data_IF_387955349389
#
_entry.id   IF_387955349389
#
_cell.length_a   1.000
_cell.length_b   1.000
_cell.length_c   1.000
_cell.angle_alpha   90.00
_cell.angle_beta   90.00
_cell.angle_gamma   90.00
#
_symmetry.space_group_name_H-M   'P 1'
#
loop_
_entity.id
_entity.type
_entity.pdbx_description
1 polymer ?
#
# COMPACT_ATOMS: atom_id res chain seq x y z
N UNK A 1 6.68 -1.21 11.22
CA UNK A 1 7.33 0.00 11.22
C UNK A 1 6.03 0.92 11.78
N UNK A 2 6.12 1.58 12.50
CA UNK A 2 5.35 2.62 13.31
C UNK A 2 4.53 3.71 12.17
N UNK A 3 3.39 4.45 11.63
CA UNK A 3 3.40 5.79 11.31
C UNK A 3 4.23 7.03 11.77
N UNK A 4 4.38 7.36 12.78
CA UNK A 4 5.33 8.17 13.64
C UNK A 4 6.28 8.25 13.07
N UNK A 5 6.94 6.51 12.96
CA UNK A 5 8.08 6.61 12.51
C UNK A 5 8.54 6.32 11.05
N UNK A 6 7.77 6.16 10.00
CA UNK A 6 7.33 6.42 9.13
C UNK A 6 7.51 7.89 8.51
N UNK A 7 6.71 9.22 9.02
CA UNK A 7 6.56 10.54 9.02
C UNK A 7 8.25 11.22 9.32
N UNK A 8 8.61 10.60 10.66
CA UNK A 8 10.16 10.82 10.99
C UNK A 8 11.32 10.36 10.18
N UNK A 9 10.83 9.40 9.40
CA UNK A 9 11.90 8.89 8.26
C UNK A 9 12.00 9.05 6.77
N UNK A 10 10.71 10.02 6.56
CA UNK A 10 10.39 10.50 5.37
C UNK A 10 9.80 11.51 5.88
N UNK A 11 10.45 12.77 5.74
CA UNK A 11 9.93 14.50 6.06
C UNK A 11 9.49 15.13 5.28
N UNK A 12 9.58 14.39 3.65
CA UNK A 12 8.67 15.01 2.25
C UNK A 12 7.37 14.71 2.44
N UNK A 13 6.99 13.57 3.37
CA UNK A 13 5.56 13.21 3.72
C UNK A 13 4.76 13.51 4.86
N UNK A 14 5.57 14.65 5.58
CA UNK A 14 4.94 15.57 6.51
C UNK A 14 3.79 16.35 6.19
N UNK A 15 3.20 16.22 4.84
CA UNK A 15 1.97 16.99 4.68
C UNK A 15 0.61 15.66 5.22
N UNK A 16 0.91 14.66 5.75
CA UNK A 16 0.10 13.83 6.21
C UNK A 16 0.18 13.57 7.57
N UNK A 17 1.32 14.10 8.04
CA UNK A 17 1.73 13.86 9.31
C UNK A 17 0.25 14.28 10.85
N UNK A 18 -0.57 14.89 10.41
CA UNK A 18 -1.50 15.66 11.13
C UNK A 18 -2.86 14.79 11.09
N UNK A 19 -2.96 13.82 10.19
CA UNK A 19 -3.95 13.15 8.99
C UNK A 19 -3.72 11.89 9.69
N UNK A 20 -5.32 12.12 11.45
CA UNK A 20 -5.71 10.39 11.45
C UNK A 20 -6.22 9.32 10.43
N UNK A 21 -6.72 9.93 9.14
CA UNK A 21 -6.72 8.83 8.44
C UNK A 21 -5.90 8.25 7.65
N UNK A 22 -4.86 8.85 7.40
CA UNK A 22 -3.44 8.72 6.80
C UNK A 22 -3.00 7.65 7.74
N UNK A 23 -2.90 8.15 9.04
CA UNK A 23 -1.84 6.84 10.66
C UNK A 23 -2.85 5.66 10.07
N UNK A 24 -4.42 5.79 9.85
CA UNK A 24 -5.39 4.76 10.01
C UNK A 24 -5.24 3.77 9.11
N UNK A 25 -5.14 4.45 7.73
CA UNK A 25 -4.60 4.17 6.08
C UNK A 25 -3.33 3.30 6.75
N UNK A 26 -2.34 3.75 6.86
CA UNK A 26 -1.17 3.23 6.78
C UNK A 26 -0.63 1.65 8.25
N UNK A 27 -1.57 2.06 9.33
CA UNK A 27 -1.26 1.06 10.24
C UNK A 27 -2.22 -0.33 9.91
N UNK A 28 -3.59 -0.17 9.51
CA UNK A 28 -4.83 -1.11 9.15
C UNK A 28 -4.79 -1.43 8.09
N UNK A 29 -4.27 -0.80 6.97
CA UNK A 29 -4.84 -1.18 5.72
C UNK A 29 -3.16 -1.48 4.81
N UNK A 30 -2.63 -0.63 4.94
CA UNK A 30 -1.46 -0.86 4.42
C UNK A 30 -0.28 -1.81 5.05
N UNK A 31 -0.26 -2.29 6.38
CA UNK A 31 0.39 -3.15 7.51
C UNK A 31 -0.38 -4.08 7.34
N UNK A 32 -1.76 -4.22 7.13
CA UNK A 32 -2.34 -5.15 7.60
C UNK A 32 -1.67 -6.43 6.74
N UNK A 33 -1.78 -7.81 7.12
CA UNK A 33 -1.33 -8.75 7.29
C UNK A 33 -1.27 -9.57 5.55
N UNK A 34 -2.78 -9.78 5.66
CA UNK A 34 -3.56 -10.18 4.36
C UNK A 34 -3.58 -9.39 3.09
N UNK A 35 -3.16 -8.03 3.30
CA UNK A 35 -3.14 -6.83 2.33
C UNK A 35 -2.00 -6.83 1.83
N UNK A 36 -1.13 -7.00 2.16
CA UNK A 36 0.69 -7.32 2.46
C UNK A 36 0.68 -8.55 1.61
N UNK A 37 0.35 -9.63 1.70
CA UNK A 37 0.58 -11.34 1.30
C UNK A 37 -0.46 -10.79 -0.36
N UNK A 38 -1.53 -10.24 -0.37
CA UNK A 38 -1.95 -9.70 -1.81
C UNK A 38 -1.06 -8.74 -2.72
N UNK A 39 -0.69 -8.07 -1.95
CA UNK A 39 0.56 -6.66 -2.85
C UNK A 39 1.50 -7.57 -3.12
N UNK A 40 2.03 -8.44 -2.40
CA UNK A 40 2.79 -9.23 -3.16
C UNK A 40 2.56 -10.26 -4.09
N UNK A 41 1.88 -10.61 -4.07
CA UNK A 41 1.36 -11.61 -4.94
C UNK A 41 1.10 -11.22 -6.43
N UNK A 42 0.12 -9.77 -5.99
CA UNK A 42 0.14 -8.87 -7.36
C UNK A 42 1.55 -8.61 -8.14
N UNK A 43 2.24 -8.14 -7.02
CA UNK A 43 4.04 -7.75 -7.51
C UNK A 43 4.43 -8.72 -8.09
N UNK A 44 4.44 -10.22 -7.77
CA UNK A 44 4.90 -11.29 -8.34
C UNK A 44 4.48 -11.53 -9.66
N UNK A 45 3.69 -10.97 -10.17
CA UNK A 45 2.54 -11.04 -11.26
C UNK A 45 2.76 -9.61 -12.61
N UNK A 46 3.93 -8.95 -12.00
CA UNK A 46 3.91 -7.92 -12.61
C UNK A 46 2.53 -6.52 -12.30
N UNK A 47 1.71 -6.74 -11.44
CA UNK A 47 0.80 -5.87 -11.47
C UNK A 47 1.16 -4.97 -10.22
N UNK A 48 0.26 -3.71 -10.05
CA UNK A 48 0.65 -2.73 -9.15
C UNK A 48 0.26 -3.04 -8.12
N UNK A 49 0.88 -3.26 -6.52
CA UNK A 49 0.34 -3.30 -5.16
C UNK A 49 -0.96 -2.87 -5.25
N UNK A 50 -1.18 -1.88 -5.20
CA UNK A 50 -2.32 -0.26 -5.06
C UNK A 50 -3.44 -1.00 -4.97
N UNK A 51 -3.42 -2.47 -6.51
CA UNK A 51 -4.84 -3.00 -6.63
C UNK A 51 -5.33 -3.52 -5.58
N UNK A 52 -4.45 -4.16 -4.49
CA UNK A 52 -4.87 -4.65 -3.52
C UNK A 52 -5.94 -4.35 -2.55
N UNK A 53 -5.57 -3.02 -2.02
CA UNK A 53 -6.12 -2.24 -1.49
C UNK A 53 -6.58 -0.67 -1.94
N UNK A 54 -6.72 -0.20 -2.78
CA UNK A 54 -7.35 0.57 -3.43
C UNK A 54 -8.49 0.70 -3.00
N UNK A 55 -9.70 -0.13 -3.16
CA UNK A 55 -10.76 -0.27 -2.76
C UNK A 55 -10.96 -0.20 -1.48
N UNK A 56 -10.07 -0.36 -0.45
CA UNK A 56 -10.52 -0.04 1.42
C UNK A 56 -10.05 1.45 1.57
N UNK A 57 -9.09 1.91 0.80
CA UNK A 57 -8.59 3.08 0.95
C UNK A 57 -9.61 4.46 0.49
N UNK A 58 -10.37 3.70 -0.44
CA UNK A 58 -11.59 4.71 -0.93
C UNK A 58 -12.47 4.84 -0.07
N UNK A 59 -13.10 3.07 0.26
CA UNK A 59 -13.78 3.09 1.43
C UNK A 59 -13.93 3.98 2.48
N UNK A 60 -12.62 4.17 3.11
CA UNK A 60 -12.27 4.37 4.30
C UNK A 60 -12.21 5.70 4.32
N UNK A 61 -12.09 6.26 3.18
CA UNK A 61 -12.19 8.40 2.90
C UNK A 61 -13.70 9.03 2.54
N UNK A 62 -14.32 7.62 2.32
CA UNK A 62 -16.23 8.46 2.40
C UNK A 62 -16.46 8.16 3.82
N UNK A 63 -17.73 9.46 4.19
CA UNK A 63 -17.30 10.88 3.42
C UNK A 63 -16.15 12.04 4.29
N UNK A 64 -15.85 11.85 5.17
CA UNK A 64 -15.41 12.22 6.40
C UNK A 64 -13.93 12.33 6.60
N UNK A 65 -13.31 12.69 5.75
CA UNK A 65 -12.05 12.13 5.36
C UNK A 65 -11.01 13.36 5.37
N UNK A 66 -10.02 13.60 6.39
CA UNK A 66 -9.01 14.63 6.80
C UNK A 66 -7.92 14.42 6.14
N UNK A 67 -8.09 13.35 4.75
CA UNK A 67 -6.92 13.25 3.94
C UNK A 67 -7.65 13.16 2.75
N UNK A 68 -6.86 14.43 1.87
CA UNK A 68 -7.27 14.39 0.27
C UNK A 68 -6.57 13.26 -0.63
N UNK A 69 -7.46 12.03 -0.48
CA UNK A 69 -6.92 11.01 -1.97
C UNK A 69 -6.84 11.34 -2.82
N UNK A 70 -7.44 13.14 -3.56
CA UNK A 70 -7.42 12.99 -5.05
C UNK A 70 -5.79 14.22 -5.55
N UNK A 71 -5.42 14.72 -3.90
CA UNK A 71 -4.31 15.25 -4.52
C UNK A 71 -2.78 14.63 -4.73
N UNK A 72 -2.26 14.92 -5.62
CA UNK A 72 -0.61 13.73 -6.18
C UNK A 72 -0.17 13.66 -5.55
N UNK A 73 0.22 14.56 -3.99
CA UNK A 73 1.23 14.49 -3.05
C UNK A 73 0.58 13.37 -2.48
N UNK A 74 -0.50 13.27 -1.92
CA UNK A 74 -1.01 12.53 -1.01
C UNK A 74 -0.75 10.96 -1.80
N UNK A 75 -1.20 11.06 -3.19
CA UNK A 75 -1.36 9.29 -3.51
C UNK A 75 0.45 8.92 -3.97
N UNK A 76 1.24 10.20 -3.80
CA UNK A 76 2.44 9.83 -3.93
C UNK A 76 3.03 9.48 -2.30
N UNK A 77 2.87 9.92 -1.30
CA UNK A 77 2.97 9.70 0.09
C UNK A 77 1.73 8.01 0.49
N UNK A 78 1.06 8.09 -0.39
CA UNK A 78 0.28 6.23 -0.19
C UNK A 78 1.32 4.99 -0.79
N UNK A 79 1.90 5.82 -1.71
CA UNK A 79 2.84 5.00 -2.86
C UNK A 79 4.02 4.46 -1.91
N UNK A 80 4.42 5.51 -1.19
CA UNK A 80 5.75 5.09 0.13
C UNK A 80 5.45 4.43 0.67
N UNK A 81 4.25 4.45 1.54
CA UNK A 81 3.85 3.43 2.72
C UNK A 81 3.62 2.45 1.96
N UNK A 82 3.67 1.99 0.84
CA UNK A 82 3.31 1.13 0.29
C UNK A 82 4.39 0.23 0.27
N UNK A 83 5.70 0.65 -0.41
CA UNK A 83 6.77 -0.21 -0.37
C UNK A 83 7.82 0.19 0.63
N UNK A 84 7.19 1.15 2.26
CA UNK A 84 8.21 0.77 3.16
C UNK A 84 7.08 -0.72 3.62
N UNK A 85 6.07 -0.70 3.47
CA UNK A 85 5.49 -2.17 4.31
C UNK A 85 6.18 -3.32 3.21
N UNK A 86 6.58 -3.31 2.02
CA UNK A 86 6.47 -4.22 1.16
C UNK A 86 8.46 -4.76 1.11
N UNK A 87 9.13 -3.81 1.67
CA UNK A 87 10.08 -3.82 1.99
C UNK A 87 11.52 -4.72 2.43
N UNK A 88 10.57 -5.34 3.79
CA UNK A 88 10.71 -6.00 4.41
C UNK A 88 10.59 -7.66 3.78
N UNK A 89 9.99 -7.27 2.82
CA UNK A 89 9.57 -8.92 1.87
C UNK A 89 10.60 -8.82 0.74
N UNK A 90 11.63 -7.83 0.38
CA UNK A 90 12.64 -7.92 -0.24
C UNK A 90 11.99 -7.10 -1.99
N UNK A 91 11.36 -6.77 -1.69
CA UNK A 91 10.03 -6.13 -2.74
C UNK A 91 10.36 -4.37 -2.90
N UNK A 92 10.87 -4.09 -4.05
CA UNK A 92 11.43 -2.89 -4.23
C UNK A 92 10.45 -2.25 -5.69
N UNK A 93 10.05 -1.20 -5.47
CA UNK A 93 9.92 -0.86 -7.15
C UNK A 93 10.66 -0.22 -7.93
N UNK A 94 9.90 -1.04 -8.96
CA UNK A 94 9.94 -1.46 -10.25
C UNK A 94 10.12 -0.15 -11.68
N UNK A 95 8.63 -0.24 -11.63
CA UNK A 95 7.64 0.86 -12.93
C UNK A 95 6.72 0.74 -12.31
N UNK A 96 6.22 2.50 -12.82
CA UNK A 96 4.84 2.34 -12.63
C UNK A 96 3.82 1.92 -13.88
N UNK A 97 2.67 1.79 -13.57
CA UNK A 97 1.59 0.81 -14.52
C UNK A 97 0.53 1.91 -14.47
N UNK A 98 -0.44 1.59 -15.49
CA UNK A 98 -2.03 1.79 -15.31
C UNK A 98 -2.20 0.63 -14.28
N UNK A 99 -3.65 1.54 -13.82
CA UNK A 99 -4.05 0.38 -13.01
C UNK A 99 -5.22 -0.30 -13.76
N UNK A 100 -5.78 -1.49 -13.36
CA UNK A 100 -7.32 -2.11 -13.88
C UNK A 100 -8.21 -1.51 -14.51
N UNK A 101 -9.77 -1.46 -14.83
CA UNK A 101 -10.20 -0.69 -15.07
C UNK A 101 -11.27 -0.71 -13.89
N UNK A 102 -11.30 -2.16 -13.10
CA UNK A 102 -12.13 -2.43 -11.91
C UNK A 102 -11.33 -1.70 -10.31
N UNK A 103 -10.25 -1.21 -10.79
CA UNK A 103 -9.98 0.34 -9.53
C UNK A 103 -10.90 1.07 -10.09
N UNK A 104 -11.09 2.12 -8.88
CA UNK A 104 -11.52 3.32 -8.58
C UNK A 104 -10.53 4.67 -9.63
N UNK A 105 -10.85 4.54 -11.49
CA UNK A 105 -10.32 5.20 -12.08
C UNK A 105 -10.21 7.30 -11.43
N UNK A 106 -11.23 7.21 -11.00
CA UNK A 106 -10.95 8.95 -10.54
C UNK A 106 -9.99 9.27 -9.51
N UNK A 107 -9.85 8.21 -8.79
CA UNK A 107 -8.98 8.38 -7.56
C UNK A 107 -7.51 7.89 -8.16
N UNK A 108 -7.40 6.63 -8.61
CA UNK A 108 -5.92 6.12 -8.82
C UNK A 108 -6.04 5.84 -10.32
N UNK A 109 -5.49 6.32 -11.16
CA UNK A 109 -4.81 5.96 -12.59
C UNK A 109 -4.11 5.00 -12.66
N UNK A 110 -2.53 5.28 -11.90
CA UNK A 110 -1.46 4.41 -12.12
C UNK A 110 -0.34 4.05 -10.76
N UNK A 111 -0.11 3.18 -10.73
CA UNK A 111 0.83 2.84 -9.43
C UNK A 111 1.86 2.30 -9.74
N UNK A 112 2.49 1.69 -8.60
CA UNK A 112 4.08 1.07 -8.93
C UNK A 112 3.63 -0.38 -8.97
N UNK A 113 4.45 -1.14 -9.87
CA UNK A 113 5.08 -2.63 -9.85
C UNK A 113 5.99 -2.73 -8.90
N UNK A 114 6.01 -3.84 -8.28
CA UNK A 114 7.23 -4.24 -7.34
C UNK A 114 8.24 -5.80 -7.84
N UNK A 115 9.16 -5.70 -7.45
CA UNK A 115 10.06 -7.03 -7.75
C UNK A 115 10.97 -7.48 -6.40
N UNK A 116 11.21 -8.63 -6.51
CA UNK A 116 12.12 -9.26 -5.45
C UNK A 116 13.53 -8.88 -5.81
N UNK A 117 14.14 -8.07 -5.87
CA UNK A 117 15.51 -7.68 -5.98
C UNK A 117 16.11 -7.24 -4.57
N UNK A 118 15.22 -6.55 -3.57
CA UNK A 118 15.80 -6.08 -2.38
C UNK A 118 16.27 -7.30 -1.54
N UNK A 119 16.97 -7.15 -0.34
CA UNK A 119 17.36 -8.25 0.73
C UNK A 119 16.14 -8.61 1.72
N UNK A 120 15.56 -9.23 1.72
CA UNK A 120 14.33 -9.97 2.76
C UNK A 120 14.67 -9.95 4.32
N UNK A 121 13.99 -9.69 5.09
CA UNK A 121 14.05 -9.82 6.40
C UNK A 121 12.48 -10.46 6.84
N UNK A 122 11.85 -10.41 6.24
CA UNK A 122 10.21 -11.48 6.09
C UNK A 122 10.37 -12.10 4.91
N UNK A 123 9.45 -13.08 5.38
CA UNK A 123 9.16 -13.83 4.14
C UNK A 123 7.36 -14.69 4.71
N UNK A 124 6.79 -14.95 3.29
CA UNK A 124 5.34 -14.75 2.92
C UNK A 124 5.24 -16.66 3.06
N UNK A 125 4.95 -16.88 4.78
CA UNK A 125 4.64 -18.52 4.55
C UNK A 125 2.77 -19.25 4.23
N UNK A 126 2.96 -19.85 3.50
CA UNK A 126 1.10 -20.15 2.92
C UNK A 126 0.99 -21.81 3.76
N UNK A 127 0.23 -21.77 4.16
CA UNK A 127 -0.37 -23.29 4.49
C UNK A 127 -1.57 -23.65 3.97
N UNK A 128 -1.62 -24.85 3.60
CA UNK A 128 -3.00 -25.37 3.35
C UNK A 128 -3.67 -25.98 4.20
N UNK A 129 -4.83 -25.73 5.21
CA UNK A 129 -5.71 -26.14 6.15
C UNK A 129 -6.27 -27.22 5.54
N UNK A 130 -6.91 -28.34 6.63
CA UNK A 130 -8.15 -28.54 6.23
C UNK A 130 -9.47 -28.29 6.07
N UNK A 131 -10.36 -28.32 5.18
CA UNK A 131 -11.39 -28.14 5.53
C UNK A 131 -12.12 -28.33 6.79
N UNK A 132 -12.68 -28.00 7.51
CA UNK A 132 -13.73 -28.52 8.66
C UNK A 132 -14.50 -28.38 8.17
N UNK A 133 -15.93 -29.21 7.87
CA UNK A 133 -17.15 -29.57 7.58
C UNK A 133 -18.11 -29.96 9.08
#
# INVERSE_FOLDING_TARGET
MTFDSFVKTHPTCSVVKDSQTAREIYNNIVWDEENRIKMADLSASDIPALVAIASQIVDFCAPNCDLDITNDTVKQVIGRMISVALAPLGLEPVKKKRLPQSTDQDIFKNATSYAATGTPTERVEKHIVPITK
#
